data_IF_687674950661
#
_entry.id   IF_687674950661
#
_cell.length_a   1.000
_cell.length_b   1.000
_cell.length_c   1.000
_cell.angle_alpha   90.00
_cell.angle_beta   90.00
_cell.angle_gamma   90.00
#
_symmetry.space_group_name_H-M   'P 1'
#
loop_
_entity.id
_entity.type
_entity.pdbx_description
1 polymer ?
#
# COMPACT_ATOMS: atom_id res chain seq x y z
N UNK A 1 32.09 -12.48 -10.56
CA UNK A 1 30.63 -11.32 -10.67
C UNK A 1 31.51 -10.18 -10.65
N UNK A 2 31.05 -9.35 -11.61
CA UNK A 2 31.19 -7.77 -11.71
C UNK A 2 30.65 -7.31 -10.80
N UNK A 3 31.38 -6.74 -9.77
CA UNK A 3 31.16 -5.63 -8.45
C UNK A 3 31.14 -3.94 -9.02
N UNK A 4 30.25 -3.34 -8.49
CA UNK A 4 30.30 -1.85 -8.81
C UNK A 4 29.97 -0.87 -7.56
N UNK A 5 30.87 0.26 -7.66
CA UNK A 5 30.63 0.67 -6.41
C UNK A 5 29.97 1.82 -6.11
N UNK A 6 29.45 1.72 -5.16
CA UNK A 6 28.02 2.44 -4.75
C UNK A 6 28.55 3.11 -3.47
N UNK A 7 28.07 4.53 -4.17
CA UNK A 7 28.20 5.73 -3.47
C UNK A 7 27.06 6.07 -2.99
N UNK A 8 26.85 6.64 -1.92
CA UNK A 8 25.49 7.16 -1.17
C UNK A 8 25.38 8.55 -0.44
N UNK A 9 24.73 9.59 -0.59
CA UNK A 9 25.16 10.92 0.76
C UNK A 9 24.04 10.31 1.83
N UNK A 10 24.75 10.50 3.15
CA UNK A 10 23.77 10.04 4.19
C UNK A 10 23.92 11.00 5.25
N UNK A 11 22.68 11.31 6.15
CA UNK A 11 22.87 12.49 7.01
C UNK A 11 23.87 12.36 8.12
N UNK A 12 24.27 13.32 8.67
CA UNK A 12 25.45 12.92 9.81
C UNK A 12 25.54 12.55 10.96
N UNK A 13 24.16 12.29 11.51
CA UNK A 13 23.33 11.27 12.47
C UNK A 13 23.80 10.11 12.26
N UNK A 14 23.28 9.34 11.00
CA UNK A 14 23.49 7.88 10.24
C UNK A 14 25.17 8.16 10.46
N UNK A 15 26.17 8.71 10.00
CA UNK A 15 27.15 8.56 9.63
C UNK A 15 28.03 7.83 10.83
N UNK A 16 27.56 9.10 12.09
CA UNK A 16 27.90 8.75 13.62
C UNK A 16 27.63 7.58 13.94
N UNK A 17 26.40 6.89 14.06
CA UNK A 17 26.06 5.71 14.40
C UNK A 17 26.43 4.47 13.57
N UNK A 18 26.93 4.90 12.15
CA UNK A 18 27.98 3.38 11.37
C UNK A 18 28.94 3.55 11.65
N UNK A 19 29.47 4.93 12.22
CA UNK A 19 31.50 4.76 12.80
C UNK A 19 31.13 4.24 13.94
N UNK A 20 30.46 4.29 15.24
CA UNK A 20 30.35 4.06 16.49
C UNK A 20 30.51 1.84 16.23
N UNK A 21 28.89 1.56 15.16
CA UNK A 21 29.19 0.17 15.45
C UNK A 21 30.25 -0.55 14.72
N UNK A 22 30.80 0.37 13.76
CA UNK A 22 31.88 -0.14 13.17
C UNK A 22 33.69 -0.43 14.03
N UNK A 23 33.57 0.81 14.83
CA UNK A 23 34.55 0.85 16.32
C UNK A 23 34.46 -0.57 17.01
N UNK A 24 32.89 -0.29 17.41
CA UNK A 24 32.63 -1.85 18.11
C UNK A 24 32.81 -2.97 17.71
N UNK A 25 32.71 -3.10 16.30
CA UNK A 25 32.76 -4.36 15.72
C UNK A 25 34.39 -4.83 15.50
N UNK A 26 35.22 -3.71 15.62
CA UNK A 26 36.60 -3.75 14.73
C UNK A 26 36.15 -3.92 13.09
N UNK A 27 35.76 -3.11 12.69
CA UNK A 27 35.13 -3.47 11.62
C UNK A 27 35.55 -2.57 10.58
N UNK A 28 35.72 -2.33 9.11
CA UNK A 28 35.77 -0.97 8.27
C UNK A 28 34.05 -0.51 8.25
N UNK A 29 34.18 1.12 7.64
CA UNK A 29 32.51 1.55 8.04
C UNK A 29 31.99 0.89 6.70
N UNK A 30 32.60 0.36 5.64
CA UNK A 30 32.33 -0.08 4.38
C UNK A 30 31.73 -1.51 4.58
N UNK A 31 32.72 -2.23 5.43
CA UNK A 31 31.79 -3.22 5.60
C UNK A 31 30.45 -3.49 6.46
N UNK A 32 30.37 -2.17 7.57
CA UNK A 32 29.70 -2.28 8.92
C UNK A 32 28.29 -1.71 7.45
N UNK A 33 28.70 -0.86 6.84
CA UNK A 33 27.54 -0.61 5.98
C UNK A 33 27.10 -1.78 5.07
N UNK A 34 28.11 -2.29 4.23
CA UNK A 34 27.59 -3.42 3.61
C UNK A 34 26.70 -4.51 4.42
N UNK A 35 27.30 -5.10 5.85
CA UNK A 35 26.67 -5.78 6.54
C UNK A 35 24.86 -5.15 6.93
N UNK A 36 24.90 -3.88 7.12
CA UNK A 36 23.52 -3.39 7.41
C UNK A 36 22.37 -3.78 6.40
N UNK A 37 23.22 -2.94 5.13
CA UNK A 37 22.21 -3.14 3.92
C UNK A 37 21.58 -4.66 3.58
N UNK A 38 22.92 -5.58 3.74
CA UNK A 38 22.25 -6.43 3.20
C UNK A 38 21.75 -7.59 4.29
N UNK A 39 22.05 -6.99 5.40
CA UNK A 39 20.76 -6.99 6.53
C UNK A 39 19.60 -6.54 6.46
N UNK A 40 19.09 -5.92 5.47
CA UNK A 40 18.15 -4.86 5.50
C UNK A 40 17.58 -5.26 4.35
N UNK A 41 18.01 -5.71 3.10
CA UNK A 41 17.61 -6.81 1.91
C UNK A 41 17.20 -7.97 2.53
N UNK A 42 18.02 -8.63 3.16
CA UNK A 42 17.53 -9.84 3.90
C UNK A 42 16.47 -10.14 4.66
N UNK A 43 16.16 -8.85 5.19
CA UNK A 43 14.92 -8.77 5.82
C UNK A 43 13.99 -8.33 5.48
N UNK A 44 14.17 -7.85 3.84
CA UNK A 44 13.17 -7.66 3.03
C UNK A 44 12.78 -8.51 2.30
N UNK A 45 13.68 -9.65 2.49
CA UNK A 45 13.16 -10.76 1.90
C UNK A 45 12.78 -11.59 2.54
N UNK A 46 12.50 -11.33 4.11
CA UNK A 46 11.63 -12.17 5.09
C UNK A 46 10.37 -11.50 5.41
N UNK A 47 10.19 -10.28 4.64
CA UNK A 47 8.88 -9.51 4.32
C UNK A 47 7.95 -10.27 3.69
N UNK A 48 8.62 -11.42 2.63
CA UNK A 48 7.66 -12.07 1.98
C UNK A 48 7.33 -13.72 3.30
N UNK A 49 7.67 -13.48 3.96
CA UNK A 49 7.01 -14.09 5.54
C UNK A 49 5.69 -13.43 5.28
N UNK A 50 5.32 -12.70 4.65
CA UNK A 50 3.29 -12.23 5.00
C UNK A 50 2.86 -13.07 5.45
N UNK A 51 2.48 -13.49 6.79
CA UNK A 51 0.96 -13.78 7.21
C UNK A 51 0.28 -14.35 5.72
N UNK A 52 -0.27 -15.42 5.19
CA UNK A 52 -1.23 -15.35 4.04
C UNK A 52 -2.22 -14.64 4.06
N UNK A 53 -2.50 -14.14 3.32
CA UNK A 53 -3.68 -12.97 3.21
C UNK A 53 -4.51 -13.92 3.39
N UNK A 54 -5.38 -13.76 4.98
CA UNK A 54 -6.34 -14.27 5.14
C UNK A 54 -7.76 -13.87 4.72
N UNK A 55 -8.64 -14.21 5.18
CA UNK A 55 -10.33 -14.63 4.64
C UNK A 55 -10.96 -13.15 4.50
N UNK A 56 -9.98 -11.85 4.52
CA UNK A 56 -11.26 -10.22 4.79
C UNK A 56 -10.12 -10.08 3.09
N UNK A 57 -8.86 -10.11 3.42
CA UNK A 57 -8.11 -9.96 1.79
C UNK A 57 -8.20 -10.94 0.97
N UNK A 58 -8.48 -12.06 0.98
CA UNK A 58 -9.10 -12.85 -0.04
C UNK A 58 -10.47 -12.22 -0.56
N UNK A 59 -11.14 -12.25 -0.02
CA UNK A 59 -13.00 -11.34 -0.01
C UNK A 59 -12.44 -10.15 -0.89
N UNK A 60 -12.07 -9.27 -0.54
CA UNK A 60 -11.64 -8.39 -1.33
C UNK A 60 -10.88 -8.07 -2.45
N UNK A 61 -10.40 -8.88 -2.64
CA UNK A 61 -9.71 -9.73 -3.96
C UNK A 61 -10.69 -10.33 -5.17
N UNK A 62 -11.37 -11.22 -4.39
CA UNK A 62 -12.66 -11.74 -4.81
C UNK A 62 -13.66 -10.73 -5.84
N UNK A 63 -14.12 -9.94 -4.51
CA UNK A 63 -14.71 -8.38 -4.93
C UNK A 63 -14.39 -7.64 -6.25
N UNK A 64 -13.05 -7.18 -6.63
CA UNK A 64 -12.43 -6.16 -7.23
C UNK A 64 -11.62 -6.79 -7.97
N UNK A 65 -11.98 -8.07 -8.52
CA UNK A 65 -10.80 -8.58 -9.25
C UNK A 65 -10.83 -8.38 -11.00
N UNK A 66 -12.46 -8.08 -11.17
CA UNK A 66 -12.52 -7.57 -12.78
C UNK A 66 -12.71 -6.16 -13.07
N UNK A 67 -12.06 -5.19 -11.90
CA UNK A 67 -12.14 -3.72 -12.06
C UNK A 67 -10.72 -4.15 -13.31
N UNK A 68 -11.26 -2.75 -14.04
CA UNK A 68 -10.46 -2.48 -15.23
C UNK A 68 -10.31 -1.02 -15.46
N UNK A 69 -10.97 0.18 -14.85
CA UNK A 69 -10.86 1.08 -14.84
C UNK A 69 -10.22 1.37 -14.32
N UNK A 70 -9.16 2.52 -14.84
CA UNK A 70 -7.97 3.26 -14.03
C UNK A 70 -7.81 3.25 -12.49
N UNK A 71 -9.12 4.18 -12.87
CA UNK A 71 -8.96 4.13 -11.27
C UNK A 71 -10.12 3.47 -10.60
N UNK A 72 -10.49 2.77 -10.72
CA UNK A 72 -11.04 1.43 -9.98
C UNK A 72 -10.03 0.28 -9.33
N UNK A 73 -8.86 0.19 -10.41
CA UNK A 73 -7.54 -0.80 -9.79
C UNK A 73 -7.06 0.26 -9.04
N UNK A 74 -6.96 1.99 -9.02
CA UNK A 74 -5.87 2.20 -7.97
C UNK A 74 -6.56 2.33 -6.78
N UNK A 75 -7.84 2.51 -6.43
CA UNK A 75 -8.46 1.82 -5.70
C UNK A 75 -8.81 0.81 -5.21
N UNK A 76 -8.85 -0.81 -5.93
CA UNK A 76 -8.79 -1.88 -5.59
C UNK A 76 -7.46 -2.28 -4.84
N UNK A 77 -6.15 -1.31 -5.26
CA UNK A 77 -4.91 -1.77 -4.75
C UNK A 77 -4.65 -1.29 -3.16
N UNK A 78 -5.42 -0.08 -3.28
CA UNK A 78 -5.81 0.84 -2.26
C UNK A 78 -6.77 -0.05 -1.04
N UNK A 79 -7.93 -0.46 -1.31
CA UNK A 79 -8.85 -1.49 -0.74
C UNK A 79 -7.64 -3.05 -0.45
N UNK A 80 -6.97 -3.69 -1.02
CA UNK A 80 -6.25 -4.41 -0.46
C UNK A 80 -5.11 -3.98 0.15
N UNK A 81 -4.61 -3.32 0.48
CA UNK A 81 -3.38 -2.62 1.61
C UNK A 81 -4.49 -2.05 2.27
N UNK A 82 -5.47 -1.63 2.67
CA UNK A 82 -6.51 -1.68 3.94
C UNK A 82 -7.21 -2.20 4.31
N UNK A 83 -7.20 -3.77 4.26
CA UNK A 83 -8.00 -4.71 4.50
C UNK A 83 -6.62 -5.51 4.82
N UNK A 84 -5.33 -5.68 4.88
CA UNK A 84 -3.74 -6.13 5.41
C UNK A 84 -4.01 -5.38 6.79
N UNK A 85 -3.96 -3.91 6.82
CA UNK A 85 -4.06 -3.33 7.57
C UNK A 85 -4.96 -3.96 9.05
N UNK A 86 -6.16 -3.98 8.61
CA UNK A 86 -7.52 -4.40 9.13
C UNK A 86 -7.37 -5.53 9.88
N UNK A 87 -6.72 -6.76 8.40
CA UNK A 87 -6.64 -8.03 9.44
C UNK A 87 -5.24 -8.27 9.90
N UNK A 88 -4.22 -7.50 10.12
CA UNK A 88 -2.93 -7.80 10.84
C UNK A 88 -3.52 -7.11 12.19
N UNK A 89 -4.69 -6.12 12.45
CA UNK A 89 -4.70 -5.62 14.06
C UNK A 89 -3.73 -4.54 14.12
N UNK A 90 -2.83 -3.85 12.72
CA UNK A 90 -1.99 -2.57 12.94
C UNK A 90 -2.73 -1.46 13.51
N UNK A 91 -2.10 -0.61 13.92
CA UNK A 91 -2.22 0.68 14.77
C UNK A 91 -2.99 1.56 13.47
N UNK A 92 -4.66 1.68 13.85
CA UNK A 92 -5.04 2.13 12.79
C UNK A 92 -6.20 1.32 12.36
N UNK A 93 -6.18 0.18 12.52
CA UNK A 93 -7.51 -0.97 11.78
C UNK A 93 -8.56 -0.35 11.91
N UNK A 94 -8.89 0.16 13.06
CA UNK A 94 -10.60 0.81 13.36
C UNK A 94 -10.72 2.19 11.75
N UNK A 95 -9.79 2.96 11.54
CA UNK A 95 -10.19 3.68 10.47
C UNK A 95 -9.84 3.22 9.54
N UNK A 96 -9.10 2.51 9.20
CA UNK A 96 -8.51 1.34 7.88
C UNK A 96 -9.96 0.61 7.48
N UNK A 97 -11.26 0.09 8.63
CA UNK A 97 -12.39 -0.29 8.51
C UNK A 97 -12.98 0.28 7.83
N UNK A 98 -13.26 1.49 8.46
CA UNK A 98 -13.98 2.61 7.80
C UNK A 98 -13.46 3.18 6.37
N UNK A 99 -12.39 3.34 5.89
CA UNK A 99 -11.68 3.53 5.33
C UNK A 99 -11.71 2.35 3.71
N UNK A 100 -11.64 1.39 3.99
CA UNK A 100 -12.27 -0.06 3.36
C UNK A 100 -13.23 0.43 2.55
N UNK A 101 -13.99 0.32 3.58
CA UNK A 101 -16.08 0.06 2.99
C UNK A 101 -15.77 1.80 1.86
N UNK A 102 -15.26 2.85 2.17
CA UNK A 102 -15.82 3.94 1.44
C UNK A 102 -14.61 3.69 0.16
N UNK A 103 -13.31 3.05 0.22
CA UNK A 103 -12.83 2.50 -1.17
C UNK A 103 -12.98 1.63 -2.02
N UNK A 104 -13.77 0.78 -1.39
CA UNK A 104 -14.55 -0.14 -2.27
C UNK A 104 -15.44 0.40 -3.23
N UNK A 105 -16.57 0.85 -2.65
CA UNK A 105 -17.57 1.54 -3.14
C UNK A 105 -17.20 2.80 -4.25
N UNK A 106 -15.85 3.19 -4.25
CA UNK A 106 -15.94 4.13 -5.09
C UNK A 106 -15.19 3.43 -6.35
N UNK A 107 -14.32 2.21 -5.78
CA UNK A 107 -13.69 1.17 -6.77
C UNK A 107 -14.97 0.73 -7.65
N UNK A 108 -15.92 0.24 -7.39
CA UNK A 108 -16.90 -0.13 -7.45
C UNK A 108 -18.28 1.21 -8.88
N UNK A 109 -17.86 2.41 -8.14
CA UNK A 109 -18.60 3.03 -8.94
C UNK A 109 -17.60 3.99 -9.94
N UNK A 110 -16.21 4.15 -9.93
CA UNK A 110 -15.30 4.42 -10.75
C UNK A 110 -15.39 2.81 -12.29
N UNK A 111 -15.89 2.06 -11.67
CA UNK A 111 -15.87 1.25 -13.06
C UNK A 111 -17.33 1.28 -13.44
N UNK A 112 -18.19 1.31 -12.87
CA UNK A 112 -19.72 1.85 -13.32
C UNK A 112 -19.83 3.10 -14.23
N UNK A 113 -19.21 4.03 -13.93
CA UNK A 113 -18.85 5.51 -14.51
C UNK A 113 -18.07 5.30 -15.92
N UNK A 114 -17.17 4.22 -15.85
CA UNK A 114 -16.67 3.61 -17.15
C UNK A 114 -17.56 3.37 -18.50
N UNK A 115 -18.07 2.25 -18.04
CA UNK A 115 -18.56 0.88 -18.39
C UNK A 115 -19.88 1.62 -18.66
N UNK A 116 -21.04 2.49 -17.67
CA UNK A 116 -22.04 3.45 -18.21
C UNK A 116 -21.49 4.86 -18.18
N UNK A 117 -21.09 5.77 -19.25
CA UNK A 117 -20.44 7.28 -19.15
C UNK A 117 -21.41 8.08 -19.82
N UNK A 118 -22.90 7.78 -19.78
CA UNK A 118 -24.10 8.34 -20.23
C UNK A 118 -25.26 8.06 -18.79
N UNK A 119 -25.13 7.23 -18.23
CA UNK A 119 -26.03 7.10 -17.00
C UNK A 119 -25.95 8.19 -15.92
N UNK A 120 -24.87 8.93 -15.70
CA UNK A 120 -24.61 9.59 -14.33
C UNK A 120 -25.37 11.31 -14.94
N UNK A 121 -25.62 11.21 -16.13
CA UNK A 121 -26.03 13.04 -16.74
C UNK A 121 -27.75 12.48 -16.20
N UNK A 122 -28.44 11.19 -16.33
CA UNK A 122 -30.02 10.73 -15.65
C UNK A 122 -29.89 10.40 -14.27
N UNK A 123 -28.87 10.19 -13.98
CA UNK A 123 -29.03 9.94 -12.71
C UNK A 123 -29.39 11.58 -12.03
N UNK A 124 -28.37 12.10 -12.55
CA UNK A 124 -28.34 13.58 -12.10
C UNK A 124 -29.44 14.29 -12.16
N UNK A 125 -30.06 14.30 -13.46
CA UNK A 125 -31.38 14.67 -13.79
C UNK A 125 -32.63 14.19 -13.23
N UNK A 126 -32.53 12.91 -12.44
CA UNK A 126 -33.89 12.37 -11.90
C UNK A 126 -33.85 12.44 -10.42
N UNK A 127 -32.54 12.44 -10.10
CA UNK A 127 -32.52 12.75 -8.59
C UNK A 127 -32.62 14.22 -8.35
N UNK A 128 -32.29 15.59 -9.37
CA UNK A 128 -33.06 16.63 -8.86
C UNK A 128 -34.37 17.01 -8.80
N UNK A 129 -35.27 15.98 -9.30
CA UNK A 129 -37.02 16.10 -9.72
C UNK A 129 -37.28 15.59 -7.94
N UNK A 130 -36.77 14.84 -6.89
CA UNK A 130 -37.53 14.40 -5.77
C UNK A 130 -37.04 15.06 -4.72
N UNK A 131 -36.35 16.40 -4.51
CA UNK A 131 -36.36 17.58 -3.82
C UNK A 131 -37.34 18.73 -3.57
N UNK A 132 -38.02 19.08 -4.57
CA UNK A 132 -39.40 19.95 -4.78
C UNK A 132 -40.49 19.42 -4.44
N UNK A 133 -40.97 19.31 -3.20
CA UNK A 133 -42.19 18.46 -2.96
C UNK A 133 -41.97 18.77 -1.20
N UNK A 134 -42.32 19.50 -0.43
CA UNK A 134 -42.64 19.78 0.48
C UNK A 134 -42.80 21.63 0.95
#
# INVERSE_FOLDING_TARGET
MPSKPLSTRISPLVHARLTEMAQRRGTSLAATAADVLSAAVADGEEVSGGQPDGALVAAVHALLDDLTAPKAVVLRELSVRLARTVERGERGAVAAADLLTSSMEKALQAQRHEDNPGGDALDLLMGGLNGYCL
#
